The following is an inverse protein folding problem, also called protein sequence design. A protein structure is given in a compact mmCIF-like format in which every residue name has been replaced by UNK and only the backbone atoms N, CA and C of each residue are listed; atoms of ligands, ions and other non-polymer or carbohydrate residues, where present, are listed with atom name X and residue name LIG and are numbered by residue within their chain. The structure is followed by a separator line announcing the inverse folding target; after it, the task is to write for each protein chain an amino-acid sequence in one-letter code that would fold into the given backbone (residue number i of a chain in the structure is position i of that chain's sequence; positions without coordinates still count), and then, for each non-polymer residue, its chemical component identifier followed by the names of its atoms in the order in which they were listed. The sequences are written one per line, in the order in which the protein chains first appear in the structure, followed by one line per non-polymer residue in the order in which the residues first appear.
data_IF_226908149050
#
_entry.id   IF_226908149050
#
_cell.length_a   1.000
_cell.length_b   1.000
_cell.length_c   1.000
_cell.angle_alpha   90.00
_cell.angle_beta   90.00
_cell.angle_gamma   90.00
#
_symmetry.space_group_name_H-M   'P 1'
#
loop_
_entity.id
_entity.type
_entity.pdbx_description
1 polymer ?
#
# COMPACT_ATOMS: atom_id res chain seq x y z
N UNK A 1 12.76 15.20 4.72
CA UNK A 1 12.02 15.03 3.48
C UNK A 1 12.25 14.90 2.29
N UNK A 2 11.91 13.78 1.54
CA UNK A 2 12.50 13.22 0.16
C UNK A 2 12.97 14.24 -0.94
N UNK A 3 14.25 14.96 -1.65
CA UNK A 3 14.02 16.02 -2.52
C UNK A 3 14.36 14.81 -3.30
N UNK A 4 13.62 15.23 -4.33
CA UNK A 4 13.73 14.34 -5.66
C UNK A 4 12.90 13.11 -6.42
N UNK A 5 13.07 12.44 -7.31
CA UNK A 5 12.03 11.49 -7.87
C UNK A 5 11.85 10.28 -6.32
N UNK A 6 10.95 9.90 -6.36
CA UNK A 6 10.31 9.06 -4.91
C UNK A 6 10.51 7.58 -5.63
N UNK A 7 10.15 7.61 -6.39
CA UNK A 7 10.41 6.44 -7.08
C UNK A 7 11.86 5.59 -6.90
N UNK A 8 12.64 6.74 -7.69
CA UNK A 8 13.97 6.43 -7.42
C UNK A 8 14.23 5.87 -6.05
N UNK A 9 14.52 7.18 -5.15
CA UNK A 9 14.53 7.03 -3.77
C UNK A 9 14.28 6.01 -2.97
N UNK A 10 12.63 5.49 -3.13
CA UNK A 10 12.15 4.51 -2.63
C UNK A 10 12.96 3.11 -2.95
N UNK A 11 13.34 2.93 -4.38
CA UNK A 11 14.09 2.03 -4.89
C UNK A 11 15.52 1.73 -4.51
N UNK A 12 16.13 3.25 -3.93
CA UNK A 12 17.26 3.26 -3.35
C UNK A 12 17.38 2.60 -2.12
N UNK A 13 16.41 2.98 -1.54
CA UNK A 13 15.99 2.20 -0.02
C UNK A 13 15.74 1.07 0.30
N UNK A 14 15.25 0.55 -0.83
CA UNK A 14 14.63 -1.14 -1.11
C UNK A 14 15.92 -1.70 -1.04
N UNK A 15 16.90 -1.10 -1.55
CA UNK A 15 18.53 -1.74 -1.84
C UNK A 15 19.41 -1.99 -0.36
N UNK A 16 19.05 -1.28 0.29
CA UNK A 16 19.77 -1.11 1.31
C UNK A 16 19.56 -2.16 2.33
N UNK A 17 21.03 -2.59 3.08
CA UNK A 17 20.22 -3.76 4.15
C UNK A 17 19.90 -3.07 5.23
N UNK A 18 18.79 -3.58 5.53
CA UNK A 18 17.43 -3.53 6.87
C UNK A 18 16.90 -4.13 7.27
N UNK A 19 15.62 -3.36 7.85
CA UNK A 19 14.14 -4.43 7.87
C UNK A 19 13.26 -3.61 6.72
N UNK A 20 11.91 -3.90 7.07
CA UNK A 20 10.95 -3.81 6.23
C UNK A 20 10.99 -2.13 6.47
N UNK A 21 10.61 -1.91 5.33
CA UNK A 21 10.29 -0.36 4.67
C UNK A 21 8.58 -0.16 5.56
N UNK A 22 8.13 0.63 6.03
CA UNK A 22 6.84 0.92 6.68
C UNK A 22 6.38 2.07 5.90
N UNK A 23 5.51 2.19 5.18
CA UNK A 23 4.66 3.30 4.18
C UNK A 23 3.64 4.07 5.29
N UNK A 24 4.24 4.66 6.27
CA UNK A 24 3.50 5.46 7.70
C UNK A 24 2.26 6.31 6.73
N UNK A 25 2.54 6.71 5.92
CA UNK A 25 2.25 8.10 5.06
C UNK A 25 0.31 7.78 4.23
N UNK A 26 -0.28 8.88 4.74
CA UNK A 26 -1.76 8.87 4.24
C UNK A 26 -2.47 8.77 2.75
N UNK A 27 -3.17 8.68 2.45
CA UNK A 27 -3.92 7.80 0.97
C UNK A 27 -3.30 8.01 -0.09
N UNK A 28 -2.77 9.56 -0.18
CA UNK A 28 -2.13 10.19 -1.42
C UNK A 28 -0.86 9.67 -1.48
N UNK A 29 -0.15 9.03 -0.28
CA UNK A 29 1.66 8.77 -0.69
C UNK A 29 1.22 7.39 -0.96
N UNK A 30 0.28 6.46 -0.43
CA UNK A 30 0.47 5.19 -0.93
C UNK A 30 0.04 5.21 -2.62
N UNK A 31 -0.91 6.33 -2.75
CA UNK A 31 -1.45 6.09 -3.89
C UNK A 31 -0.42 6.46 -5.06
N UNK A 32 0.75 7.46 -4.83
CA UNK A 32 2.01 7.25 -5.90
C UNK A 32 2.31 6.33 -5.94
N UNK A 33 2.79 5.38 -4.43
CA UNK A 33 4.35 3.96 -4.40
C UNK A 33 2.87 2.71 -5.37
N UNK A 34 1.61 2.99 -5.03
CA UNK A 34 1.07 1.51 -5.59
C UNK A 34 0.88 1.97 -7.37
N UNK A 35 1.02 3.44 -8.43
CA UNK A 35 1.01 3.27 -9.51
C UNK A 35 2.38 2.98 -9.96
N UNK A 36 3.54 3.58 -9.18
CA UNK A 36 4.73 2.95 -9.38
C UNK A 36 5.16 1.43 -8.77
N UNK A 37 4.60 0.87 -8.49
CA UNK A 37 4.65 -0.67 -8.32
C UNK A 37 5.38 -1.00 -7.65
N UNK A 38 6.01 0.15 -6.11
CA UNK A 38 6.31 0.10 -5.30
C UNK A 38 6.58 -0.79 -4.12
N UNK A 39 5.30 -0.68 -3.61
CA UNK A 39 4.80 -1.85 -2.72
C UNK A 39 5.06 -3.21 -2.56
N UNK A 40 5.86 -3.71 -2.04
CA UNK A 40 5.38 -5.53 -1.85
C UNK A 40 4.09 -6.27 -1.05
N UNK A 41 3.97 -5.25 0.19
CA UNK A 41 3.17 -5.80 0.60
C UNK A 41 2.10 -5.01 1.19
N UNK A 42 1.08 -5.29 1.03
CA UNK A 42 -0.31 -4.70 1.13
C UNK A 42 -1.27 -5.42 2.69
N UNK A 43 -1.25 -4.24 4.05
CA UNK A 43 -1.98 -4.84 5.19
C UNK A 43 -3.28 -4.11 5.17
N UNK A 44 -4.37 -4.40 4.83
CA UNK A 44 -5.88 -3.66 4.40
C UNK A 44 -6.35 -3.88 5.74
N UNK A 45 -6.84 -2.76 6.05
CA UNK A 45 -7.99 -3.36 7.71
C UNK A 45 -9.51 -2.79 6.99
N UNK A 46 -10.18 -3.73 6.64
CA UNK A 46 -11.61 -3.29 6.23
C UNK A 46 -12.40 -3.13 7.28
N UNK A 47 -13.33 -2.41 7.74
CA UNK A 47 -14.47 -2.03 8.64
C UNK A 47 -15.98 -2.30 7.81
N UNK A 48 -16.75 -2.73 8.72
CA UNK A 48 -18.10 -3.15 7.85
C UNK A 48 -19.05 -2.01 8.33
N UNK A 49 -18.30 -0.74 6.86
CA UNK A 49 -19.21 0.82 7.02
C UNK A 49 -19.55 0.91 5.25
N UNK A 50 -20.15 1.40 4.73
CA UNK A 50 -20.10 2.01 3.58
C UNK A 50 -19.78 3.69 4.12
N UNK A 51 -18.85 4.27 3.06
CA UNK A 51 -18.34 5.77 4.26
C UNK A 51 -19.23 6.51 2.66
N UNK A 52 -19.48 6.22 1.30
CA UNK A 52 -20.02 6.66 0.37
C UNK A 52 -19.40 7.71 -0.46
N UNK A 53 -18.39 8.35 0.23
CA UNK A 53 -17.50 9.08 -0.71
C UNK A 53 -16.01 9.54 0.30
N UNK A 54 -14.96 9.83 -0.31
CA UNK A 54 -13.57 9.87 0.52
C UNK A 54 -12.40 9.61 -0.56
N UNK A 55 -11.49 9.73 -0.17
CA UNK A 55 -10.03 9.54 -0.87
C UNK A 55 -9.30 8.25 -0.90
N UNK A 56 -9.80 7.31 -2.23
CA UNK A 56 -10.07 5.79 -2.49
C UNK A 56 -8.07 5.63 -2.23
N UNK A 57 -7.60 4.50 -1.99
CA UNK A 57 -6.42 4.41 -1.73
C UNK A 57 -5.60 3.77 -3.03
N UNK A 58 -6.67 3.06 -4.12
CA UNK A 58 -6.04 3.03 -5.20
C UNK A 58 -6.73 3.63 -6.34
N UNK A 59 -6.25 4.65 -6.78
CA UNK A 59 -6.44 5.82 -7.48
C UNK A 59 -5.89 6.04 -9.06
N UNK A 60 -5.86 5.81 -9.84
CA UNK A 60 -5.31 6.28 -11.30
C UNK A 60 -4.16 5.56 -12.16
N UNK A 61 -4.51 4.02 -11.61
CA UNK A 61 -3.56 2.75 -11.41
C UNK A 61 -3.19 2.84 -13.41
N UNK A 62 -2.49 2.51 -13.48
CA UNK A 62 -2.16 2.54 -14.68
C UNK A 62 -2.52 0.74 -15.60
N UNK A 63 -2.41 0.00 -14.61
CA UNK A 63 -3.11 -1.19 -15.01
C UNK A 63 -3.48 -2.34 -13.62
N UNK A 64 -4.37 -2.89 -13.90
CA UNK A 64 -5.04 -3.44 -12.48
C UNK A 64 -3.68 -4.09 -12.07
N UNK A 65 -3.90 -3.92 -10.34
CA UNK A 65 -2.95 -4.49 -9.29
C UNK A 65 -2.94 -5.58 -9.26
N UNK A 66 -2.73 -6.88 -9.26
CA UNK A 66 -2.79 -7.96 -9.15
C UNK A 66 -2.44 -8.28 -7.91
N UNK A 67 -2.99 -8.74 -6.78
CA UNK A 67 -2.81 -9.03 -5.71
C UNK A 67 -2.95 -10.45 -5.17
N UNK A 68 -1.94 -11.33 -4.44
CA UNK A 68 -2.23 -12.49 -3.67
C UNK A 68 -2.22 -12.15 -2.28
N UNK A 69 -3.84 -12.44 -1.78
CA UNK A 69 -3.97 -12.83 -0.70
C UNK A 69 -2.78 -14.04 0.55
N UNK A 70 -2.05 -13.60 1.22
CA UNK A 70 -1.22 -14.45 1.64
C UNK A 70 -1.55 -14.93 3.67
N UNK A 71 -2.02 -13.45 4.14
CA UNK A 71 -2.99 -13.78 5.47
C UNK A 71 -3.90 -12.94 5.65
N UNK A 72 -5.16 -13.81 7.18
CA UNK A 72 -6.17 -12.98 6.81
C UNK A 72 -6.45 -13.31 8.42
N UNK A 73 -7.23 -12.26 9.20
CA UNK A 73 -7.50 -12.04 10.54
C UNK A 73 -8.76 -11.15 10.90
N UNK A 74 -9.24 -12.02 11.44
CA UNK A 74 -10.75 -10.91 11.85
C UNK A 74 -10.71 -10.84 13.47
N UNK A 75 -11.32 -9.27 13.49
CA UNK A 75 -11.61 -9.17 14.74
C UNK A 75 -13.46 -8.97 14.55
N UNK A 76 -14.00 -8.48 15.96
CA UNK A 76 -15.29 -7.97 15.83
C UNK A 76 -15.74 -7.02 15.12
N UNK A 77 -14.86 -5.65 14.69
CA UNK A 77 -15.37 -4.71 14.16
C UNK A 77 -14.62 -4.24 13.17
N UNK A 78 -13.59 -5.33 12.46
CA UNK A 78 -12.76 -5.01 11.04
C UNK A 78 -12.24 -6.69 10.98
N UNK A 79 -11.58 -6.82 9.52
CA UNK A 79 -10.65 -7.84 9.24
C UNK A 79 -9.63 -6.93 8.62
N UNK A 80 -8.41 -7.85 8.96
CA UNK A 80 -7.04 -7.56 8.40
C UNK A 80 -6.66 -8.48 7.31
N UNK A 81 -6.12 -7.86 6.07
CA UNK A 81 -5.78 -8.93 5.00
C UNK A 81 -4.67 -8.46 4.40
N UNK A 82 -3.61 -9.18 4.82
CA UNK A 82 -2.40 -9.34 3.66
C UNK A 82 -2.28 -9.40 2.02
N UNK A 83 -1.77 -8.72 2.09
CA UNK A 83 -1.23 -9.15 0.03
C UNK A 83 -0.31 -9.15 0.03
N UNK A 84 0.33 -9.44 -1.31
CA UNK A 84 1.72 -9.23 -2.00
C UNK A 84 1.40 -9.04 -3.51
N UNK A 85 2.13 -8.02 -3.63
CA UNK A 85 1.91 -7.91 -4.81
C UNK A 85 2.96 -8.93 -6.12
N UNK A 86 2.52 -9.33 -7.41
CA UNK A 86 2.27 -10.34 -8.04
C UNK A 86 2.46 -10.08 -9.43
#
# INVERSE_FOLDING_TARGET
MVRGDLAEEITRLKREPGKDLLAHGGARFVQSLARDDLIDEYRLITHPVAVGSGLPMFKDLQRPLRLELVDTRTFDSASLRVYRSV
#
